data_IF_275110173708
#
_entry.id   IF_275110173708
#
_cell.length_a   1.000
_cell.length_b   1.000
_cell.length_c   1.000
_cell.angle_alpha   90.00
_cell.angle_beta   90.00
_cell.angle_gamma   90.00
#
_symmetry.space_group_name_H-M   'P 1'
#
loop_
_entity.id
_entity.type
_entity.pdbx_description
1 polymer ?
#
# COMPACT_ATOMS: atom_id res chain seq x y z
N UNK A 1 -1.07 -43.97 -56.75
CA UNK A 1 -0.39 -42.34 -56.72
C UNK A 1 -0.87 -41.96 -55.80
N UNK A 2 -1.04 -41.24 -54.32
CA UNK A 2 -0.77 -40.43 -53.78
C UNK A 2 0.08 -39.53 -52.95
N UNK A 3 1.22 -39.66 -53.20
CA UNK A 3 2.70 -39.31 -52.90
C UNK A 3 2.18 -37.66 -52.26
N UNK A 4 1.40 -36.82 -52.61
CA UNK A 4 0.91 -35.79 -52.50
C UNK A 4 0.42 -35.00 -51.18
N UNK A 5 -0.51 -36.01 -50.86
CA UNK A 5 -0.84 -35.97 -49.28
C UNK A 5 0.09 -35.82 -48.20
N UNK A 6 1.61 -35.83 -48.43
CA UNK A 6 2.46 -35.79 -47.21
C UNK A 6 3.10 -34.41 -47.56
N UNK A 7 2.64 -33.43 -48.15
CA UNK A 7 2.63 -31.89 -48.34
C UNK A 7 1.92 -30.86 -48.09
N UNK A 8 0.90 -31.88 -46.90
CA UNK A 8 -0.35 -30.55 -45.90
C UNK A 8 0.69 -30.72 -44.97
N UNK A 9 0.84 -29.11 -44.43
CA UNK A 9 1.45 -28.89 -43.58
C UNK A 9 0.71 -28.95 -42.22
N UNK A 10 1.24 -30.07 -41.25
CA UNK A 10 0.65 -30.69 -40.28
C UNK A 10 -0.07 -29.56 -39.47
N UNK A 11 -1.33 -29.46 -39.18
CA UNK A 11 -2.16 -28.14 -38.65
C UNK A 11 -1.13 -28.11 -37.55
N UNK A 12 -0.89 -26.51 -37.09
CA UNK A 12 0.16 -26.17 -35.96
C UNK A 12 -0.09 -26.86 -35.01
N UNK A 13 0.93 -27.55 -33.99
CA UNK A 13 0.89 -27.67 -32.87
C UNK A 13 0.76 -26.55 -31.86
N UNK A 14 -0.47 -25.69 -31.37
CA UNK A 14 0.07 -24.44 -30.47
C UNK A 14 0.79 -24.83 -29.45
N UNK A 15 2.28 -24.49 -29.47
CA UNK A 15 3.43 -24.82 -28.16
C UNK A 15 2.43 -24.58 -27.15
N UNK A 16 1.57 -24.05 -27.10
CA UNK A 16 0.94 -24.12 -25.38
C UNK A 16 -0.11 -25.02 -25.33
N UNK A 17 -0.08 -26.31 -25.90
CA UNK A 17 -0.61 -27.31 -25.18
C UNK A 17 0.01 -28.63 -24.65
N UNK A 18 1.31 -28.35 -24.39
CA UNK A 18 2.19 -29.50 -23.67
C UNK A 18 1.64 -29.05 -22.35
N UNK A 19 0.99 -30.63 -21.68
CA UNK A 19 1.15 -30.73 -20.63
C UNK A 19 2.24 -30.24 -19.67
N UNK A 20 2.38 -29.25 -18.98
CA UNK A 20 3.33 -28.54 -17.91
C UNK A 20 3.41 -29.73 -16.57
N UNK A 21 4.80 -30.67 -17.14
CA UNK A 21 5.26 -31.39 -15.98
C UNK A 21 5.54 -30.98 -15.01
N UNK A 22 5.28 -29.50 -14.65
CA UNK A 22 5.82 -28.55 -13.59
C UNK A 22 4.77 -28.08 -12.81
N UNK A 23 3.42 -28.98 -13.21
CA UNK A 23 2.31 -28.38 -12.57
C UNK A 23 1.70 -29.74 -11.81
N UNK A 24 2.57 -31.44 -12.29
CA UNK A 24 2.17 -32.32 -11.46
C UNK A 24 3.48 -32.98 -10.58
N UNK A 25 4.34 -31.63 -10.43
CA UNK A 25 5.51 -32.02 -9.70
C UNK A 25 5.41 -30.77 -8.67
N UNK A 26 5.27 -30.93 -6.84
CA UNK A 26 5.22 -29.96 -6.31
C UNK A 26 6.19 -28.54 -6.64
N UNK A 27 5.74 -27.81 -7.07
CA UNK A 27 6.92 -26.69 -6.96
C UNK A 27 7.46 -25.52 -6.14
N UNK A 28 8.76 -25.83 -5.91
CA UNK A 28 9.48 -25.13 -4.35
C UNK A 28 7.96 -23.66 -3.94
N UNK A 29 7.52 -23.03 -5.25
CA UNK A 29 6.50 -21.85 -4.64
C UNK A 29 4.96 -22.49 -3.90
N UNK A 30 4.50 -23.64 -4.09
CA UNK A 30 3.78 -24.47 -3.42
C UNK A 30 3.93 -25.25 -2.05
N UNK A 31 5.17 -25.67 -1.75
CA UNK A 31 5.81 -26.04 -0.70
C UNK A 31 5.73 -24.89 0.23
N UNK A 32 6.57 -23.49 -0.17
CA UNK A 32 5.68 -21.79 0.45
C UNK A 32 4.59 -21.45 0.47
N UNK A 33 3.78 -22.21 0.06
CA UNK A 33 2.40 -21.41 0.14
C UNK A 33 1.56 -21.78 1.50
N UNK A 34 1.27 -20.09 2.16
CA UNK A 34 0.41 -20.40 3.07
C UNK A 34 -1.24 -21.61 3.33
N UNK A 35 -1.07 -21.77 3.67
CA UNK A 35 -2.70 -23.22 3.87
C UNK A 35 -3.84 -22.51 3.20
N UNK A 36 -4.07 -21.22 3.73
CA UNK A 36 -5.31 -20.92 3.34
C UNK A 36 -4.85 -19.54 2.88
N UNK A 37 -5.66 -18.29 2.52
CA UNK A 37 -6.23 -17.16 2.30
C UNK A 37 -7.60 -16.58 2.19
N UNK A 38 -7.76 -15.78 2.82
CA UNK A 38 -8.97 -14.95 3.00
C UNK A 38 -9.14 -13.64 3.05
N UNK A 39 -9.31 -12.91 1.72
CA UNK A 39 -9.25 -11.88 1.62
C UNK A 39 -10.89 -10.90 2.03
N UNK A 40 -11.17 -10.24 2.87
CA UNK A 40 -11.91 -9.77 3.55
C UNK A 40 -12.07 -7.91 2.78
N UNK A 41 -12.62 -6.81 2.61
CA UNK A 41 -12.41 -5.67 2.54
C UNK A 41 -12.09 -4.96 3.65
N UNK A 42 -12.07 -5.02 4.98
CA UNK A 42 -11.30 -4.98 5.97
C UNK A 42 -10.03 -5.79 6.75
N UNK A 43 -9.58 -6.59 5.76
CA UNK A 43 -8.50 -7.41 6.40
C UNK A 43 -7.71 -8.56 5.72
N UNK A 44 -6.81 -9.12 5.70
CA UNK A 44 -6.24 -10.72 5.83
C UNK A 44 -6.40 -11.80 6.83
N UNK A 45 -6.69 -12.47 6.04
CA UNK A 45 -6.75 -13.89 7.03
C UNK A 45 -5.75 -14.80 6.60
N UNK A 46 -4.53 -14.77 6.87
CA UNK A 46 -3.58 -15.63 6.55
C UNK A 46 -3.00 -16.80 7.59
N UNK A 47 -3.33 -18.10 6.66
CA UNK A 47 -3.18 -19.12 7.41
C UNK A 47 -3.42 -19.40 9.24
N UNK A 48 -4.89 -18.71 9.53
CA UNK A 48 -5.06 -18.13 10.55
C UNK A 48 -4.60 -17.07 11.46
N UNK A 49 -3.38 -16.42 10.89
CA UNK A 49 -3.21 -15.21 11.44
C UNK A 49 -4.24 -13.68 10.86
N UNK A 50 -5.12 -13.00 11.75
CA UNK A 50 -5.32 -12.10 11.26
C UNK A 50 -4.10 -10.68 10.92
N UNK A 51 -4.09 -10.40 9.68
CA UNK A 51 -3.52 -9.24 9.37
C UNK A 51 -4.68 -8.01 9.09
N UNK A 52 -4.16 -6.04 9.15
CA UNK A 52 -5.05 -5.68 8.92
C UNK A 52 -4.34 -4.19 8.94
N UNK A 53 -3.87 -3.43 7.68
CA UNK A 53 -3.45 -1.85 7.81
C UNK A 53 -4.23 -0.99 8.37
N UNK A 54 -3.31 -0.35 9.41
CA UNK A 54 -4.18 1.18 10.11
C UNK A 54 -3.67 2.46 9.55
N UNK A 55 -4.70 3.38 9.14
CA UNK A 55 -3.94 4.49 8.66
C UNK A 55 -4.41 5.86 9.81
N UNK A 56 -3.62 6.50 10.12
CA UNK A 56 -3.83 7.91 11.08
C UNK A 56 -3.81 9.32 10.62
N UNK A 57 -4.73 9.98 10.30
CA UNK A 57 -4.76 11.19 9.65
C UNK A 57 -4.05 12.55 10.69
N UNK A 58 -4.04 12.30 11.65
CA UNK A 58 -3.87 13.30 12.77
C UNK A 58 -2.95 12.35 14.15
N UNK A 59 -1.85 13.60 13.62
CA UNK A 59 -0.90 13.15 14.70
C UNK A 59 -1.46 14.52 15.99
N UNK A 60 -1.59 14.12 17.63
CA UNK A 60 -1.63 15.00 18.60
C UNK A 60 -0.78 16.22 18.21
N UNK A 61 -1.24 17.97 18.80
CA UNK A 61 -0.40 18.75 18.42
C UNK A 61 0.68 18.76 19.46
N UNK A 62 1.08 18.36 20.03
CA UNK A 62 1.90 18.30 21.10
C UNK A 62 2.10 17.11 21.28
N UNK A 63 3.56 16.25 21.59
CA UNK A 63 3.92 15.16 21.15
C UNK A 63 5.09 15.13 23.04
N UNK A 64 4.88 14.35 24.08
CA UNK A 64 4.89 14.03 25.15
C UNK A 64 5.81 12.68 24.91
N UNK A 65 7.27 12.54 25.85
CA UNK A 65 7.97 11.92 26.03
C UNK A 65 6.79 10.35 26.10
N UNK A 66 7.13 9.20 25.36
CA UNK A 66 6.29 7.89 25.44
C UNK A 66 4.73 8.25 24.76
N UNK A 67 5.20 9.29 24.20
CA UNK A 67 3.26 9.57 23.34
C UNK A 67 3.06 8.12 22.55
N UNK A 68 3.84 7.51 22.37
CA UNK A 68 3.64 5.87 21.24
C UNK A 68 3.49 4.66 22.28
N UNK A 69 3.73 4.68 23.62
CA UNK A 69 3.62 3.64 24.55
C UNK A 69 2.63 2.60 24.34
N UNK A 70 1.01 3.34 24.14
CA UNK A 70 0.37 2.37 23.95
C UNK A 70 -0.03 1.60 23.18
N UNK A 71 1.03 1.79 22.00
CA UNK A 71 1.23 1.28 20.60
C UNK A 71 2.32 -0.31 20.65
N UNK A 72 3.19 0.39 21.10
CA UNK A 72 4.47 -0.05 21.25
C UNK A 72 4.82 -1.47 22.57
N UNK A 73 3.78 -1.00 23.56
CA UNK A 73 3.50 -1.89 24.41
C UNK A 73 2.38 -2.94 24.12
N UNK A 74 1.86 -3.03 22.65
CA UNK A 74 0.43 -4.31 22.44
C UNK A 74 1.80 -5.53 22.41
N UNK A 75 1.07 -6.59 22.99
CA UNK A 75 1.89 -7.90 22.65
C UNK A 75 1.50 -8.57 21.41
N UNK A 76 1.56 -7.82 20.06
CA UNK A 76 1.20 -8.33 18.90
C UNK A 76 2.35 -7.58 18.18
N UNK A 77 2.85 -8.44 17.54
CA UNK A 77 3.93 -8.23 15.89
C UNK A 77 2.90 -7.25 14.93
N UNK A 78 4.14 -6.08 15.35
CA UNK A 78 3.11 -4.98 14.13
C UNK A 78 4.35 -4.02 13.79
N UNK A 79 4.52 -3.66 12.41
CA UNK A 79 4.79 -2.56 12.02
C UNK A 79 4.58 -1.30 12.05
N UNK A 80 5.18 0.06 12.37
CA UNK A 80 4.58 0.92 12.47
C UNK A 80 5.48 1.95 11.51
N UNK A 81 4.73 2.70 10.71
CA UNK A 81 5.98 3.89 9.54
C UNK A 81 5.29 5.40 10.18
N UNK A 82 6.21 6.07 10.96
CA UNK A 82 5.70 7.59 10.65
C UNK A 82 6.60 8.35 9.46
N UNK A 83 5.94 9.04 8.81
CA UNK A 83 6.12 10.37 7.61
C UNK A 83 5.58 11.76 8.33
N UNK A 84 6.85 12.42 8.58
CA UNK A 84 6.94 13.83 9.12
C UNK A 84 7.23 14.86 8.50
N UNK A 85 6.84 15.72 7.30
CA UNK A 85 6.45 16.78 6.81
C UNK A 85 7.08 17.92 7.79
N UNK A 86 7.91 18.69 8.29
CA UNK A 86 8.28 19.70 9.04
C UNK A 86 7.57 20.89 8.38
N UNK A 87 7.45 21.96 9.05
CA UNK A 87 6.98 23.03 8.72
C UNK A 87 7.79 23.98 9.36
N UNK A 88 8.54 25.21 8.51
CA UNK A 88 9.07 26.42 9.17
C UNK A 88 8.07 26.83 9.81
N UNK A 89 7.79 27.06 11.09
CA UNK A 89 6.94 27.91 11.88
C UNK A 89 6.97 29.49 11.82
N UNK A 90 8.64 29.89 11.77
CA UNK A 90 8.72 31.50 11.81
C UNK A 90 8.16 32.10 10.27
N UNK A 91 8.57 31.13 9.09
CA UNK A 91 7.83 32.26 8.04
C UNK A 91 6.39 31.86 8.22
N UNK A 92 6.13 30.66 8.49
CA UNK A 92 4.52 31.00 8.85
C UNK A 92 3.82 31.95 9.67
N UNK A 93 4.17 31.93 10.92
CA UNK A 93 3.61 33.08 11.43
C UNK A 93 3.32 34.63 11.12
N UNK A 94 4.94 34.55 10.26
CA UNK A 94 4.90 35.80 9.59
C UNK A 94 4.10 35.82 8.34
N UNK A 95 3.56 35.17 7.81
CA UNK A 95 2.88 35.15 6.50
C UNK A 95 1.28 34.85 7.22
N UNK A 96 0.84 34.53 8.26
CA UNK A 96 -0.30 34.88 9.37
C UNK A 96 0.03 36.18 9.89
N UNK A 97 0.85 36.66 10.34
CA UNK A 97 1.10 38.30 11.01
C UNK A 97 0.44 39.49 9.83
N UNK A 98 1.02 39.14 8.81
CA UNK A 98 1.03 40.13 7.26
C UNK A 98 -0.64 40.13 7.24
N UNK A 99 -1.05 38.77 6.96
CA UNK A 99 -2.67 38.62 6.77
C UNK A 99 -3.83 39.38 7.32
N UNK A 100 -3.44 38.69 8.85
CA UNK A 100 -4.30 39.83 9.46
C UNK A 100 -4.08 41.10 10.26
N UNK A 101 -3.10 41.79 9.84
CA UNK A 101 -2.89 43.32 9.72
C UNK A 101 -3.33 43.57 8.48
N UNK A 102 -3.40 43.24 7.43
CA UNK A 102 -3.79 43.60 5.75
C UNK A 102 -5.42 43.77 6.08
N UNK A 103 -6.30 42.66 6.99
CA UNK A 103 -7.33 42.77 7.04
C UNK A 103 -8.08 43.96 8.22
N UNK A 104 -7.43 44.59 8.18
CA UNK A 104 -7.59 45.38 9.57
C UNK A 104 -7.17 46.96 9.55
N UNK A 105 -6.62 46.90 7.89
CA UNK A 105 -6.64 48.08 7.51
C UNK A 105 -8.19 48.58 7.42
N UNK A 106 -8.49 49.89 7.94
CA UNK A 106 -9.75 50.84 7.36
C UNK A 106 -9.71 50.93 6.17
N UNK A 107 -10.73 50.72 5.70
CA UNK A 107 -11.08 51.20 4.21
C UNK A 107 -10.87 52.77 4.07
N UNK A 108 -9.68 53.23 4.09
CA UNK A 108 -9.29 54.76 3.55
C UNK A 108 -9.41 54.94 2.16
N UNK A 109 -10.36 56.14 1.90
CA UNK A 109 -10.34 56.48 0.30
C UNK A 109 -11.41 55.89 -0.56
N UNK A 110 -12.49 56.35 -0.52
CA UNK A 110 -13.15 56.94 -1.70
C UNK A 110 -14.09 58.17 -1.27
N UNK A 111 -13.61 59.13 -1.51
CA UNK A 111 -13.80 60.59 -1.57
C UNK A 111 -14.73 60.89 -2.95
#
# INVERSE_FOLDING_TARGET
>A
MSIFDKLQPLPSQNPNNTPKISDELLTLVDVIAPSAVNVNPKGLNLSGMYSRVFYVVSYPRYLNVGWLESILNLEKEMDITIFVHPIDTAETLKKFQKKSSRGAEPNKHQD
#
